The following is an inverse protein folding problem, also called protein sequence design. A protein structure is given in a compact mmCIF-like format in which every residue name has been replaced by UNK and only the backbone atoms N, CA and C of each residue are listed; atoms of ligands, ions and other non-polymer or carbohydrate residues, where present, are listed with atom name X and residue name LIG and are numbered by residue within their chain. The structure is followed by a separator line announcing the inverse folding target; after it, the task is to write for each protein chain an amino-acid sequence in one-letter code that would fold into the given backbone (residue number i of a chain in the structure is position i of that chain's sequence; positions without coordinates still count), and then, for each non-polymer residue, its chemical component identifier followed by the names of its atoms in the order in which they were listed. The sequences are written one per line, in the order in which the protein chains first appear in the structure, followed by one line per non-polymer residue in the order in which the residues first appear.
data_IF_380013179683
#
_entry.id   IF_380013179683
#
_cell.length_a   1.000
_cell.length_b   1.000
_cell.length_c   1.000
_cell.angle_alpha   90.00
_cell.angle_beta   90.00
_cell.angle_gamma   90.00
#
_symmetry.space_group_name_H-M   'P 1'
#
loop_
_entity.id
_entity.type
_entity.pdbx_description
1 polymer ?
#
# COMPACT_ATOMS: atom_id res chain seq x y z
N UNK A 1 48.23 -37.96 46.60
CA UNK A 1 49.34 -39.53 45.96
C UNK A 1 49.78 -38.86 44.74
N UNK A 2 50.75 -38.16 44.82
CA UNK A 2 51.64 -37.58 43.46
C UNK A 2 51.42 -38.42 42.33
N UNK A 3 51.22 -38.01 40.68
CA UNK A 3 52.85 -37.68 39.71
C UNK A 3 51.73 -37.47 38.75
N UNK A 4 53.01 -36.21 38.25
CA UNK A 4 52.91 -35.51 36.79
C UNK A 4 54.30 -36.14 36.23
N UNK A 5 53.88 -36.45 34.77
CA UNK A 5 54.84 -36.82 33.93
C UNK A 5 54.22 -36.23 32.22
N UNK A 6 55.48 -35.26 31.66
CA UNK A 6 55.60 -34.45 30.89
C UNK A 6 55.96 -35.63 29.37
N UNK A 7 55.76 -35.24 28.38
CA UNK A 7 56.25 -35.90 27.05
C UNK A 7 56.62 -34.91 26.20
N UNK A 8 57.47 -35.17 25.47
CA UNK A 8 57.75 -34.01 24.73
C UNK A 8 57.56 -34.41 23.52
N UNK A 9 57.85 -33.16 22.67
CA UNK A 9 57.81 -33.07 20.93
C UNK A 9 59.31 -33.44 20.87
N UNK A 10 59.37 -34.47 19.67
CA UNK A 10 60.81 -34.71 18.51
C UNK A 10 60.44 -34.17 17.31
N UNK A 11 60.94 -32.88 17.13
CA UNK A 11 61.08 -32.57 15.90
C UNK A 11 61.65 -33.29 15.28
N UNK A 12 61.72 -34.01 13.46
CA UNK A 12 62.71 -34.41 12.61
C UNK A 12 63.29 -33.77 11.66
N UNK A 13 64.22 -33.27 11.32
CA UNK A 13 64.91 -32.28 10.51
C UNK A 13 65.86 -33.25 9.58
N UNK A 14 65.56 -32.93 8.21
CA UNK A 14 66.64 -33.72 6.93
C UNK A 14 65.94 -32.83 6.02
N UNK A 15 66.66 -33.24 4.62
CA UNK A 15 66.81 -31.45 4.02
C UNK A 15 67.20 -31.48 3.07
N UNK A 16 66.85 -30.50 2.40
CA UNK A 16 67.21 -29.49 0.99
C UNK A 16 67.18 -30.68 -0.21
N UNK A 17 66.80 -30.90 -0.96
CA UNK A 17 66.80 -30.85 -2.30
C UNK A 17 66.29 -29.45 -3.33
N UNK A 18 67.50 -28.36 -3.89
CA UNK A 18 66.79 -27.49 -4.55
C UNK A 18 66.30 -28.01 -6.03
N UNK A 19 65.85 -27.43 -6.22
CA UNK A 19 65.50 -27.55 -8.16
C UNK A 19 64.79 -26.19 -8.82
N UNK A 20 65.76 -25.29 -9.33
CA UNK A 20 65.43 -24.29 -9.53
C UNK A 20 65.00 -24.30 -11.21
N UNK A 21 64.20 -23.37 -11.95
CA UNK A 21 63.96 -23.59 -13.20
C UNK A 21 62.43 -24.06 -13.46
N UNK A 22 61.60 -23.61 -14.28
CA UNK A 22 61.39 -22.37 -15.29
C UNK A 22 60.37 -21.74 -14.96
N UNK A 23 60.21 -20.77 -15.32
CA UNK A 23 58.77 -19.48 -15.01
C UNK A 23 58.37 -19.71 -16.67
N UNK A 24 57.05 -20.52 -16.71
CA UNK A 24 56.49 -20.33 -17.84
C UNK A 24 55.94 -19.17 -18.23
N UNK A 25 56.53 -18.22 -18.51
CA UNK A 25 55.42 -17.12 -18.56
C UNK A 25 54.78 -17.83 -20.42
N UNK A 26 53.69 -18.21 -20.19
CA UNK A 26 52.82 -18.64 -21.13
C UNK A 26 51.64 -18.96 -20.73
N UNK A 27 50.83 -17.63 -20.17
CA UNK A 27 48.95 -17.88 -20.57
C UNK A 27 48.69 -16.23 -20.07
N UNK A 28 49.33 -15.38 -21.19
CA UNK A 28 48.65 -14.34 -21.50
C UNK A 28 47.15 -14.73 -22.41
N UNK A 29 46.15 -15.64 -21.03
CA UNK A 29 44.41 -15.31 -21.57
C UNK A 29 44.57 -13.98 -20.60
N UNK A 30 44.23 -13.20 -21.90
CA UNK A 30 43.19 -12.21 -21.55
C UNK A 30 42.29 -12.83 -21.16
N UNK A 31 42.15 -12.78 -19.76
CA UNK A 31 41.21 -12.52 -19.15
C UNK A 31 39.97 -11.02 -19.58
N UNK A 32 39.58 -11.01 -20.46
CA UNK A 32 38.52 -9.50 -20.44
C UNK A 32 38.22 -9.60 -18.98
N UNK A 33 38.83 -8.62 -18.24
CA UNK A 33 38.36 -7.86 -17.00
C UNK A 33 37.25 -6.97 -17.39
N UNK A 34 36.00 -7.81 -17.03
CA UNK A 34 34.71 -7.21 -17.52
C UNK A 34 34.84 -5.78 -17.21
N UNK A 35 34.58 -4.31 -18.12
CA UNK A 35 34.81 -3.20 -17.74
C UNK A 35 33.84 -2.76 -16.44
N UNK A 36 32.66 -3.73 -15.90
CA UNK A 36 31.99 -3.19 -14.37
C UNK A 36 32.96 -3.66 -13.38
N UNK A 37 33.94 -5.12 -13.66
CA UNK A 37 34.77 -5.23 -12.10
C UNK A 37 35.72 -4.19 -11.83
N UNK A 38 35.84 -3.91 -12.71
CA UNK A 38 36.88 -2.61 -11.65
C UNK A 38 36.64 -1.70 -10.53
N UNK A 39 34.71 -1.53 -10.94
CA UNK A 39 34.13 -1.15 -9.73
C UNK A 39 33.44 -1.61 -9.36
N UNK A 40 33.02 -3.04 -9.09
CA UNK A 40 32.38 -3.91 -8.49
C UNK A 40 32.14 -3.86 -6.84
N UNK A 41 33.35 -3.21 -6.32
CA UNK A 41 33.82 -3.13 -4.80
C UNK A 41 33.31 -2.20 -4.17
N UNK A 42 32.42 -1.03 -5.02
CA UNK A 42 32.20 -0.06 -4.50
C UNK A 42 30.53 -0.74 -3.75
N UNK A 43 29.87 -2.06 -4.48
CA UNK A 43 28.88 -2.75 -4.16
C UNK A 43 28.92 -3.04 -2.36
N UNK A 44 30.36 -3.58 -1.68
CA UNK A 44 30.50 -3.79 -0.41
C UNK A 44 30.18 -2.36 0.45
N UNK A 45 29.89 -1.94 0.15
CA UNK A 45 29.69 -0.25 1.00
C UNK A 45 28.19 0.04 0.94
N UNK A 46 27.38 -0.94 0.81
CA UNK A 46 26.01 -1.10 0.79
C UNK A 46 25.52 -1.85 2.31
N UNK A 47 25.44 -0.97 2.58
CA UNK A 47 24.80 -1.85 3.93
C UNK A 47 23.08 -2.07 3.63
N UNK A 48 22.65 -3.07 4.01
CA UNK A 48 21.18 -3.56 4.40
C UNK A 48 20.88 -3.93 5.52
N UNK A 49 19.72 -3.02 6.11
CA UNK A 49 18.90 -3.56 7.36
C UNK A 49 18.33 -4.66 7.12
N UNK A 50 17.69 -5.76 8.16
CA UNK A 50 16.93 -6.50 8.04
C UNK A 50 16.20 -6.14 9.64
N UNK A 51 14.83 -6.19 8.93
CA UNK A 51 13.92 -6.43 10.23
C UNK A 51 13.78 -7.73 11.15
N UNK A 52 13.82 -7.93 12.40
CA UNK A 52 13.84 -8.41 13.25
C UNK A 52 12.42 -9.74 12.63
N UNK A 53 13.47 -11.12 12.48
CA UNK A 53 11.84 -12.01 12.49
C UNK A 53 10.98 -12.08 13.66
N UNK A 54 9.82 -12.53 13.36
CA UNK A 54 8.76 -12.86 14.02
C UNK A 54 8.09 -11.52 15.09
N UNK A 55 8.55 -9.93 14.56
CA UNK A 55 7.77 -9.14 14.63
C UNK A 55 7.29 -8.85 13.31
N UNK A 56 5.80 -7.73 14.07
CA UNK A 56 5.37 -7.30 12.82
C UNK A 56 6.09 -5.96 12.86
N UNK A 57 5.98 -5.39 11.69
CA UNK A 57 6.21 -4.57 10.99
C UNK A 57 5.13 -3.64 10.82
N UNK A 58 5.43 -2.55 11.12
CA UNK A 58 4.46 -1.56 10.76
C UNK A 58 5.55 -0.51 10.37
N UNK A 59 4.72 0.03 8.68
CA UNK A 59 5.42 0.91 8.05
C UNK A 59 3.90 2.07 8.02
N UNK A 60 4.71 3.43 9.00
CA UNK A 60 3.73 4.26 8.91
C UNK A 60 4.44 5.57 7.72
N UNK A 61 3.41 5.80 6.95
CA UNK A 61 3.83 7.18 6.25
C UNK A 61 2.65 8.50 6.13
N UNK A 62 3.36 9.28 6.43
CA UNK A 62 3.01 10.90 6.94
C UNK A 62 3.54 11.58 5.66
N UNK A 63 2.18 12.84 5.56
CA UNK A 63 1.96 13.86 4.48
C UNK A 63 3.15 14.80 4.94
N UNK A 64 4.13 15.65 4.02
CA UNK A 64 5.18 16.11 4.20
C UNK A 64 5.03 17.79 4.17
N UNK A 65 4.77 18.31 5.31
CA UNK A 65 4.15 19.58 5.52
C UNK A 65 2.98 19.67 4.83
N UNK A 66 1.89 18.62 4.96
CA UNK A 66 0.56 18.56 4.45
C UNK A 66 -0.44 19.62 4.60
N UNK A 67 0.13 20.36 6.17
CA UNK A 67 -1.01 21.81 6.30
C UNK A 67 -0.77 22.81 4.95
N UNK A 68 1.09 23.25 4.46
CA UNK A 68 0.39 24.34 3.24
C UNK A 68 0.37 23.01 1.66
N UNK A 69 -0.01 21.84 2.06
CA UNK A 69 -0.40 21.04 1.00
C UNK A 69 -2.16 21.53 0.74
N UNK A 70 -2.64 20.95 2.08
CA UNK A 70 -4.18 21.25 2.31
C UNK A 70 -4.48 22.33 2.25
N UNK A 71 -3.76 23.65 2.88
CA UNK A 71 -4.32 25.35 2.16
C UNK A 71 -4.20 25.82 0.53
N UNK A 72 -2.76 25.22 0.13
CA UNK A 72 -2.67 25.47 -1.44
C UNK A 72 -3.83 24.69 -2.00
N UNK A 73 -4.19 23.62 -2.09
CA UNK A 73 -5.34 22.52 -1.95
C UNK A 73 -6.67 23.19 -2.17
N UNK A 74 -6.41 24.35 -1.17
CA UNK A 74 -8.54 24.62 -0.85
C UNK A 74 -9.09 23.56 -0.13
N UNK A 75 -8.17 22.53 0.96
CA UNK A 75 -8.88 21.51 1.28
C UNK A 75 -10.31 22.23 2.48
N UNK A 76 -11.33 21.63 3.14
CA UNK A 76 -12.05 21.61 3.79
C UNK A 76 -11.38 21.80 5.58
N UNK A 77 -12.00 22.24 6.31
CA UNK A 77 -11.81 22.36 7.77
C UNK A 77 -12.60 22.20 8.41
N UNK A 78 -12.73 21.29 9.22
CA UNK A 78 -11.67 20.74 9.84
C UNK A 78 -10.90 19.38 9.01
N UNK A 79 -12.00 18.62 8.30
CA UNK A 79 -11.74 17.63 7.70
C UNK A 79 -12.68 17.56 6.10
N UNK A 80 -11.44 17.08 5.27
CA UNK A 80 -12.12 17.22 3.92
C UNK A 80 -12.25 15.64 3.73
N UNK A 81 -13.13 15.60 3.26
CA UNK A 81 -13.81 14.18 3.04
C UNK A 81 -13.13 13.25 1.62
N UNK A 82 -12.87 14.16 0.76
CA UNK A 82 -12.62 13.69 -0.53
C UNK A 82 -11.24 13.37 -0.67
N UNK A 83 -10.65 14.15 0.51
CA UNK A 83 -9.17 14.15 0.22
C UNK A 83 -8.95 12.93 1.80
N UNK A 84 -9.65 12.55 2.79
CA UNK A 84 -9.43 11.34 3.15
C UNK A 84 -9.68 10.18 2.85
N UNK A 85 -10.82 9.78 1.64
CA UNK A 85 -11.16 8.93 1.04
C UNK A 85 -9.74 8.84 -0.27
N UNK A 86 -9.21 9.22 -1.04
CA UNK A 86 -7.89 9.65 -1.70
C UNK A 86 -7.21 8.97 -1.05
N UNK A 87 -6.70 9.41 0.05
CA UNK A 87 -5.81 9.04 1.66
C UNK A 87 -5.79 7.57 1.42
N UNK A 88 -7.36 6.69 1.90
CA UNK A 88 -7.72 5.83 1.76
C UNK A 88 -7.73 4.52 0.75
N UNK A 89 -7.73 5.29 -0.44
CA UNK A 89 -8.00 4.21 -1.84
C UNK A 89 -6.55 4.27 -2.00
N UNK A 90 -5.42 5.52 -1.88
CA UNK A 90 -3.98 5.03 -2.21
C UNK A 90 -3.48 3.65 -0.98
N UNK A 91 -4.00 3.70 0.40
CA UNK A 91 -3.36 2.64 1.12
C UNK A 91 -3.74 1.53 0.92
N UNK A 92 -5.64 1.31 0.23
CA UNK A 92 -6.20 0.02 -0.45
C UNK A 92 -4.99 -0.26 -1.42
N UNK A 93 -4.87 0.58 -2.69
CA UNK A 93 -3.58 0.06 -3.87
C UNK A 93 -2.41 -0.33 -3.01
N UNK A 94 -1.67 0.35 -1.59
CA UNK A 94 -0.23 -0.71 -1.33
C UNK A 94 -0.81 -2.16 -0.89
N UNK A 95 -2.08 -1.85 -0.34
CA UNK A 95 -2.42 -3.60 0.56
C UNK A 95 -2.85 -4.62 -0.88
N UNK A 96 -3.11 -4.14 -2.09
CA UNK A 96 -3.53 -4.84 -3.36
C UNK A 96 -2.13 -6.04 -3.69
N UNK A 97 -1.29 -4.80 -3.60
CA UNK A 97 -0.14 -5.10 -3.86
C UNK A 97 0.86 -6.01 -3.00
N UNK A 98 0.59 -5.92 -1.66
CA UNK A 98 1.43 -6.66 -0.76
C UNK A 98 0.19 -7.66 -0.03
N UNK A 99 0.08 -8.47 -0.26
CA UNK A 99 -0.76 -9.57 0.29
C UNK A 99 -0.29 -9.59 2.19
N UNK A 100 0.40 -10.03 2.46
CA UNK A 100 1.26 -9.48 3.51
C UNK A 100 0.58 -8.65 4.70
N UNK A 101 0.42 -7.86 4.52
CA UNK A 101 -0.75 -6.68 5.11
C UNK A 101 -2.07 -7.07 5.67
N UNK A 102 -1.72 -7.32 6.54
CA UNK A 102 -3.30 -7.61 6.84
C UNK A 102 -4.33 -7.05 7.54
N UNK A 103 -3.74 -5.36 8.12
CA UNK A 103 -4.32 -4.06 8.34
C UNK A 103 -3.93 -2.97 7.77
N UNK A 104 -4.51 -1.68 7.68
CA UNK A 104 -3.91 -0.14 7.37
C UNK A 104 -4.65 0.07 8.30
N UNK A 105 -4.22 1.28 8.88
CA UNK A 105 -5.21 2.42 9.43
C UNK A 105 -4.85 3.89 9.44
N UNK A 106 -5.48 4.66 8.75
CA UNK A 106 -5.15 5.94 8.44
C UNK A 106 -5.91 7.12 9.51
N UNK A 107 -5.33 8.45 9.82
CA UNK A 107 -5.80 9.72 10.36
C UNK A 107 -5.37 10.72 9.67
N UNK A 108 -6.13 12.03 9.64
CA UNK A 108 -5.81 12.84 8.88
C UNK A 108 -4.80 12.44 7.62
N UNK A 109 -3.13 12.91 7.28
CA UNK A 109 -2.27 12.90 6.28
C UNK A 109 -1.46 11.94 6.75
N UNK A 110 -1.73 10.74 7.74
CA UNK A 110 -1.00 9.97 7.61
C UNK A 110 -1.79 8.26 7.58
N UNK A 111 -1.33 7.32 6.99
CA UNK A 111 -1.52 5.50 7.03
C UNK A 111 -0.16 4.78 7.54
N UNK A 112 -1.34 3.96 8.48
CA UNK A 112 -0.10 2.54 9.51
C UNK A 112 -0.49 1.12 8.77
N UNK A 113 0.76 1.05 7.42
CA UNK A 113 0.27 -0.22 7.19
C UNK A 113 0.98 -1.32 8.20
N UNK A 114 0.47 -2.77 8.66
CA UNK A 114 0.84 -3.62 9.25
C UNK A 114 1.08 -4.83 8.90
N UNK A 115 2.19 -5.81 8.72
CA UNK A 115 2.90 -6.62 7.80
C UNK A 115 2.84 -7.37 9.11
N UNK A 116 2.46 -8.99 8.62
CA UNK A 116 2.17 -9.84 9.53
C UNK A 116 3.93 -10.65 10.37
N UNK A 117 3.88 -10.58 11.34
CA UNK A 117 5.17 -11.23 12.32
C UNK A 117 5.88 -12.28 11.57
N UNK A 118 5.66 -13.13 10.45
CA UNK A 118 6.03 -14.14 9.61
C UNK A 118 6.20 -13.28 8.14
N UNK A 119 5.82 -12.51 8.14
CA UNK A 119 5.96 -11.97 6.45
C UNK A 119 7.88 -12.21 5.88
N UNK A 120 7.88 -12.57 4.99
CA UNK A 120 9.11 -12.73 4.37
C UNK A 120 9.63 -11.67 2.90
N UNK A 121 8.20 -10.98 2.80
CA UNK A 121 8.45 -9.50 1.99
C UNK A 121 9.95 -8.87 1.95
N UNK A 122 10.73 -9.11 0.77
CA UNK A 122 12.08 -8.44 0.57
C UNK A 122 12.68 -9.41 1.00
N UNK A 123 12.78 -10.44 1.33
CA UNK A 123 13.59 -10.96 2.84
C UNK A 123 13.85 -9.67 4.01
N UNK A 124 12.49 -9.02 4.04
CA UNK A 124 12.22 -7.79 5.32
C UNK A 124 13.76 -6.91 5.54
N UNK A 125 14.16 -6.66 4.03
CA UNK A 125 14.80 -5.69 3.89
C UNK A 125 14.17 -4.34 4.36
N UNK A 126 14.43 -3.32 5.42
CA UNK A 126 14.08 -2.25 5.87
C UNK A 126 13.95 -1.19 4.32
N UNK A 127 15.08 -1.28 3.92
CA UNK A 127 14.75 -0.22 2.51
C UNK A 127 13.89 -0.75 1.56
N UNK A 128 13.62 -1.41 1.23
CA UNK A 128 13.03 -2.05 0.14
C UNK A 128 11.72 -2.15 0.71
N UNK A 129 11.10 -2.60 1.80
CA UNK A 129 9.95 -1.94 2.55
C UNK A 129 9.18 -0.77 2.47
N UNK A 130 9.90 -0.08 3.14
CA UNK A 130 9.89 1.56 3.04
C UNK A 130 9.86 1.94 2.04
N UNK A 131 10.53 1.87 0.82
CA UNK A 131 11.06 3.11 -0.24
C UNK A 131 9.96 2.41 -1.01
N UNK A 132 9.15 1.07 -1.36
CA UNK A 132 8.48 0.54 -1.87
C UNK A 132 7.22 0.95 -1.29
N UNK A 133 6.71 0.65 -0.42
CA UNK A 133 5.23 0.83 0.00
C UNK A 133 5.22 2.71 0.33
N UNK A 134 6.28 3.70 0.50
CA UNK A 134 6.14 4.95 0.55
C UNK A 134 6.11 5.75 -1.10
N UNK A 135 7.01 4.80 -2.02
CA UNK A 135 6.96 5.41 -3.15
C UNK A 135 5.11 4.79 -4.07
N UNK A 136 4.74 3.63 -3.48
CA UNK A 136 3.71 3.01 -4.46
C UNK A 136 2.46 3.92 -3.41
N UNK A 137 2.25 4.37 -2.37
CA UNK A 137 1.12 5.37 -1.77
C UNK A 137 1.39 6.51 -2.65
N UNK A 138 2.61 7.20 -2.72
CA UNK A 138 2.51 8.53 -3.20
C UNK A 138 2.31 8.66 -4.77
N UNK A 139 2.80 8.16 -5.27
CA UNK A 139 2.49 7.51 -6.62
C UNK A 139 0.83 7.42 -6.83
N UNK A 140 0.38 6.25 -5.89
CA UNK A 140 -1.64 6.27 -6.00
C UNK A 140 -2.10 7.60 -5.62
N UNK A 141 -1.97 8.34 -4.87
CA UNK A 141 -2.08 9.18 -4.60
C UNK A 141 -2.15 10.50 -5.25
N UNK A 142 -1.31 10.56 -5.92
CA UNK A 142 -1.43 11.24 -7.81
C UNK A 142 -2.34 10.89 -8.52
N UNK A 143 -2.28 9.53 -8.42
CA UNK A 143 -2.84 8.41 -9.69
C UNK A 143 -4.42 8.84 -9.74
N UNK A 144 -4.55 8.78 -8.33
CA UNK A 144 -6.33 8.91 -7.93
C UNK A 144 -6.82 9.76 -7.93
N UNK A 145 -5.95 11.24 -7.83
CA UNK A 145 -6.51 12.40 -7.55
C UNK A 145 -7.40 13.29 -8.29
N UNK A 146 -7.57 12.83 -9.69
CA UNK A 146 -8.49 13.52 -10.50
C UNK A 146 -9.47 12.50 -10.32
N UNK A 147 -9.82 11.22 -9.74
CA UNK A 147 -11.45 10.72 -9.47
C UNK A 147 -11.47 11.27 -7.86
N UNK A 148 -11.03 11.60 -7.33
CA UNK A 148 -11.54 12.33 -5.78
C UNK A 148 -12.02 13.68 -5.69
N UNK A 149 -10.82 14.29 -6.07
CA UNK A 149 -10.67 15.45 -5.98
C UNK A 149 -10.76 16.50 -7.37
N UNK A 150 -11.68 17.43 -7.78
CA UNK A 150 -12.24 17.95 -8.79
C UNK A 150 -11.20 19.26 -9.33
N UNK A 151 -10.13 19.62 -8.23
CA UNK A 151 -9.06 20.52 -8.58
C UNK A 151 -7.84 20.19 -8.98
N UNK A 152 -7.21 20.84 -9.97
CA UNK A 152 -6.02 20.13 -10.63
C UNK A 152 -5.00 20.02 -9.00
N UNK A 153 -4.03 19.13 -9.23
CA UNK A 153 -3.16 19.13 -8.41
C UNK A 153 -1.97 20.11 -8.89
N UNK A 154 -1.61 21.00 -7.72
CA UNK A 154 -0.92 22.57 -8.07
C UNK A 154 0.82 22.16 -7.85
N UNK A 155 0.83 20.70 -7.20
CA UNK A 155 2.54 20.47 -7.00
C UNK A 155 2.81 19.10 -6.56
N UNK A 156 3.58 18.25 -6.80
CA UNK A 156 3.29 16.67 -6.51
C UNK A 156 3.39 16.82 -4.65
N UNK A 157 2.57 15.86 -4.07
CA UNK A 157 2.65 15.57 -2.72
C UNK A 157 4.08 14.95 -2.87
N UNK A 158 5.06 14.79 -0.97
CA UNK A 158 6.07 14.13 -0.56
C UNK A 158 5.22 13.77 0.58
N UNK A 159 5.32 12.78 0.66
CA UNK A 159 5.53 11.54 2.17
C UNK A 159 6.65 11.20 2.92
N UNK A 160 6.79 10.97 4.10
CA UNK A 160 7.74 10.73 4.84
C UNK A 160 7.13 9.67 4.94
N UNK A 161 8.17 8.65 5.22
CA UNK A 161 8.07 7.14 5.96
C UNK A 161 8.99 6.78 6.90
N UNK A 162 8.14 5.56 7.91
CA UNK A 162 9.30 5.01 8.70
C UNK A 162 8.60 3.66 8.99
N UNK A 163 10.01 2.43 9.62
CA UNK A 163 9.11 1.19 10.17
C UNK A 163 9.43 1.43 11.27
N UNK A 164 8.63 0.42 12.49
CA UNK A 164 8.63 0.38 13.53
C UNK A 164 8.42 -1.29 13.79
N UNK A 165 9.06 -1.64 14.56
CA UNK A 165 8.80 -3.38 14.92
C UNK A 165 8.29 -3.33 16.31
N UNK A 166 7.00 -4.39 15.98
CA UNK A 166 6.44 -4.52 17.74
C UNK A 166 6.27 -6.18 17.61
N UNK A 167 7.12 -7.08 18.88
CA UNK A 167 7.27 -8.07 19.10
C UNK A 167 5.99 -9.16 19.38
N UNK A 168 4.85 -8.45 19.81
CA UNK A 168 3.82 -9.02 20.44
C UNK A 168 2.43 -8.36 20.15
N UNK A 169 1.46 -9.12 20.25
CA UNK A 169 0.33 -8.53 19.40
C UNK A 169 0.23 -7.50 20.53
N UNK A 170 -0.07 -7.37 21.68
CA UNK A 170 -0.52 -6.34 22.72
C UNK A 170 0.40 -4.97 22.69
N UNK A 171 1.66 -4.80 22.12
CA UNK A 171 2.38 -3.88 21.56
C UNK A 171 1.82 -3.55 20.42
N UNK A 172 1.27 -4.08 19.45
CA UNK A 172 0.87 -3.38 17.96
C UNK A 172 -0.61 -3.00 18.01
N UNK A 173 -0.94 -4.21 19.01
CA UNK A 173 -2.94 -3.20 19.63
C UNK A 173 -2.48 -1.61 19.98
N UNK A 174 -1.70 -1.74 21.27
CA UNK A 174 -1.74 -0.40 21.63
C UNK A 174 -1.18 0.64 20.90
N UNK A 175 -0.03 -0.05 19.95
CA UNK A 175 0.15 1.26 18.74
C UNK A 175 -0.99 1.75 18.07
N UNK A 176 -1.69 0.67 17.65
CA UNK A 176 -3.09 1.39 17.26
C UNK A 176 -4.10 2.14 17.45
N UNK A 177 -4.12 1.68 19.06
CA UNK A 177 -5.09 2.02 20.05
C UNK A 177 -4.52 4.02 20.14
N UNK A 178 -2.84 3.91 20.38
CA UNK A 178 -2.16 5.66 20.49
C UNK A 178 -2.51 5.51 19.20
N UNK A 179 -2.65 5.21 17.80
CA UNK A 179 -2.58 6.05 16.93
C UNK A 179 -4.53 6.86 16.86
N UNK A 180 -5.27 6.00 16.95
CA UNK A 180 -6.89 6.16 17.19
C UNK A 180 -7.03 7.38 18.18
N UNK A 181 -6.67 7.20 19.42
CA UNK A 181 -6.45 8.18 20.60
C UNK A 181 -6.04 9.32 20.19
N UNK A 182 -5.17 9.48 19.06
CA UNK A 182 -4.47 10.35 18.57
C UNK A 182 -5.45 11.31 17.52
N UNK A 183 -5.85 10.35 16.82
CA UNK A 183 -7.18 10.64 15.74
C UNK A 183 -7.87 11.56 16.29
N UNK A 184 -8.87 10.96 17.70
CA UNK A 184 -9.99 11.76 18.58
C UNK A 184 -9.62 13.02 19.37
N UNK A 185 -7.92 12.92 19.67
CA UNK A 185 -7.67 14.06 20.24
C UNK A 185 -7.67 15.39 19.47
N UNK A 186 -6.94 15.00 18.16
CA UNK A 186 -6.71 16.22 17.31
C UNK A 186 -7.87 16.67 15.85
N UNK A 187 -8.85 15.38 16.49
CA UNK A 187 -10.04 16.31 15.63
C UNK A 187 -10.82 16.83 16.30
N UNK A 188 -10.92 16.36 17.91
CA UNK A 188 -11.50 17.20 19.16
C UNK A 188 -11.21 18.81 18.84
N UNK A 189 -9.94 19.31 18.65
CA UNK A 189 -9.19 19.82 18.99
C UNK A 189 -9.34 21.06 17.62
N UNK A 190 -9.31 20.54 16.52
CA UNK A 190 -9.59 21.00 14.89
C UNK A 190 -10.76 21.04 15.02
N UNK A 191 -11.76 20.28 15.32
CA UNK A 191 -13.36 20.65 14.93
C UNK A 191 -13.90 22.20 16.04
N UNK A 192 -13.25 22.32 17.18
CA UNK A 192 -13.36 23.16 18.18
C UNK A 192 -12.75 24.67 17.60
N UNK A 193 -11.31 24.51 17.11
CA UNK A 193 -10.62 25.51 16.60
C UNK A 193 -11.01 26.29 15.12
N UNK A 194 -11.53 25.41 14.05
CA UNK A 194 -11.99 25.59 12.74
C UNK A 194 -13.85 25.76 13.22
N UNK A 195 -14.37 25.69 14.39
CA UNK A 195 -15.89 26.10 14.74
C UNK A 195 -15.98 27.58 15.44
N UNK A 196 -14.83 28.46 15.91
CA UNK A 196 -14.26 29.51 16.55
C UNK A 196 -14.24 30.16 15.17
N UNK A 197 -13.19 29.76 14.58
CA UNK A 197 -12.98 30.46 13.19
C UNK A 197 -13.83 31.18 12.67
N UNK A 198 -14.80 29.92 12.26
CA UNK A 198 -16.18 30.09 11.39
C UNK A 198 -16.94 31.10 12.56
N UNK A 199 -16.87 31.15 13.67
CA UNK A 199 -17.66 31.89 14.54
C UNK A 199 -17.64 33.31 14.38
N UNK A 200 -16.29 33.49 13.50
CA UNK A 200 -15.60 34.94 13.36
C UNK A 200 -14.59 35.04 14.26
N UNK A 201 -14.13 34.11 15.20
CA UNK A 201 -12.87 34.35 16.00
C UNK A 201 -11.11 34.63 15.01
N UNK A 202 -10.58 35.26 14.94
CA UNK A 202 -9.18 35.22 14.53
C UNK A 202 -8.80 33.70 15.21
N UNK A 203 -7.82 33.18 13.64
CA UNK A 203 -6.97 32.03 14.66
C UNK A 203 -6.36 32.12 16.01
N UNK A 204 -5.29 33.29 16.33
CA UNK A 204 -4.76 33.67 17.57
C UNK A 204 -5.59 33.52 18.48
N UNK A 205 -7.08 34.06 18.21
CA UNK A 205 -8.03 33.84 19.61
C UNK A 205 -8.60 32.84 19.63
N UNK A 206 -8.82 31.90 18.68
CA UNK A 206 -9.51 30.42 18.69
C UNK A 206 -8.17 29.89 19.81
N UNK A 207 -6.73 30.10 19.40
CA UNK A 207 -5.63 29.11 20.07
C UNK A 207 -5.84 29.54 21.40
N UNK A 208 -5.75 30.81 21.55
CA UNK A 208 -5.51 31.38 23.03
C UNK A 208 -6.52 30.62 24.07
N UNK A 209 -8.05 30.74 23.25
CA UNK A 209 -9.15 30.21 23.94
C UNK A 209 -9.21 28.57 23.87
N UNK A 210 -8.62 27.99 23.62
CA UNK A 210 -8.60 26.25 23.73
C UNK A 210 -7.52 25.97 24.33
N UNK A 211 -6.22 27.35 24.46
CA UNK A 211 -5.29 26.65 25.88
C UNK A 211 -5.69 26.54 26.68
N UNK A 212 -5.17 25.58 27.42
CA UNK A 212 -5.34 25.01 28.56
C UNK A 212 -6.74 24.18 28.73
N UNK A 213 -7.39 24.48 27.84
CA UNK A 213 -9.11 23.33 27.95
C UNK A 213 -8.77 22.02 27.80
N UNK A 214 -9.76 21.29 28.44
CA UNK A 214 -9.78 20.01 28.65
C UNK A 214 -10.92 19.48 27.53
N UNK A 215 -10.82 18.19 27.44
CA UNK A 215 -12.05 17.62 26.57
C UNK A 215 -13.83 18.09 26.73
N UNK A 216 -13.90 18.34 28.14
CA UNK A 216 -15.47 18.10 27.93
C UNK A 216 -15.41 20.29 28.10
N UNK A 217 -14.63 20.84 28.23
CA UNK A 217 -14.53 22.34 27.79
C UNK A 217 -14.51 22.49 26.67
N UNK A 218 -13.97 21.76 25.20
CA UNK A 218 -14.15 21.60 24.08
C UNK A 218 -15.32 21.24 23.20
N UNK A 219 -16.48 20.35 24.07
CA UNK A 219 -17.25 19.93 23.91
C UNK A 219 -18.56 20.86 24.25
N UNK A 220 -18.14 21.92 25.07
CA UNK A 220 -18.90 22.61 25.83
C UNK A 220 -19.44 24.02 24.73
N UNK A 221 -17.57 24.19 24.33
CA UNK A 221 -17.20 25.79 23.46
C UNK A 221 -18.16 24.79 22.04
N UNK A 222 -18.07 23.88 21.13
CA UNK A 222 -18.24 23.53 20.31
C UNK A 222 -19.97 23.37 20.14
N UNK A 223 -20.85 22.88 21.21
CA UNK A 223 -22.18 23.05 21.65
C UNK A 223 -22.54 24.44 21.37
N UNK A 224 -22.18 25.08 22.42
CA UNK A 224 -23.39 26.85 22.63
C UNK A 224 -22.41 27.32 21.72
N UNK A 225 -21.45 27.59 21.12
CA UNK A 225 -20.44 28.43 20.57
C UNK A 225 -20.77 28.50 18.59
N UNK A 226 -20.97 26.96 18.87
CA UNK A 226 -20.65 26.79 17.20
C UNK A 226 -21.95 26.05 16.96
N UNK A 227 -22.64 26.04 17.58
CA UNK A 227 -23.92 24.90 17.65
C UNK A 227 -23.62 23.57 17.08
N UNK A 228 -22.25 22.65 17.41
CA UNK A 228 -22.22 21.55 16.85
C UNK A 228 -21.98 21.01 17.73
N UNK A 229 -22.89 19.29 17.87
CA UNK A 229 -22.65 18.34 18.91
C UNK A 229 -21.44 17.38 17.96
N UNK A 230 -20.72 17.40 18.50
CA UNK A 230 -19.38 16.50 18.36
C UNK A 230 -19.15 15.17 17.98
N UNK A 231 -20.59 14.40 19.00
CA UNK A 231 -21.06 12.87 18.99
C UNK A 231 -21.58 12.66 17.52
N UNK A 232 -22.51 13.73 16.65
CA UNK A 232 -23.19 13.52 15.69
C UNK A 232 -21.97 13.77 14.46
N UNK A 233 -20.73 14.16 14.30
CA UNK A 233 -19.89 14.45 13.60
C UNK A 233 -19.60 13.05 13.20
N UNK A 234 -19.23 13.02 12.03
CA UNK A 234 -19.20 11.70 10.79
C UNK A 234 -17.71 10.70 11.53
N UNK A 235 -17.99 9.25 11.66
CA UNK A 235 -17.31 8.48 12.30
C UNK A 235 -16.01 8.34 11.80
N UNK A 236 -15.85 8.62 10.25
CA UNK A 236 -14.61 8.60 9.61
C UNK A 236 -13.62 9.78 10.05
N UNK A 237 -14.03 11.23 11.13
CA UNK A 237 -13.14 12.19 11.40
C UNK A 237 -12.89 12.04 13.01
N UNK A 238 -13.92 11.13 13.55
CA UNK A 238 -13.58 11.03 14.86
C UNK A 238 -12.58 9.41 15.32
N UNK A 239 -12.73 8.42 14.22
CA UNK A 239 -12.35 7.59 14.51
C UNK A 239 -10.98 6.94 13.40
N UNK A 240 -11.32 7.93 12.53
CA UNK A 240 -9.94 7.50 11.60
C UNK A 240 -10.58 6.18 10.77
N UNK A 241 -9.91 5.34 9.52
CA UNK A 241 -10.31 4.39 8.86
C UNK A 241 -9.35 3.33 8.86
N UNK A 242 -10.18 2.14 9.58
CA UNK A 242 -9.17 0.72 9.67
C UNK A 242 -9.51 0.22 7.56
N UNK A 243 -8.49 0.03 7.27
CA UNK A 243 -8.36 -0.65 5.79
C UNK A 243 -8.44 -2.56 6.43
N UNK A 244 -9.50 -3.28 6.04
CA UNK A 244 -9.06 -4.58 6.63
C UNK A 244 -9.48 -5.34 5.04
N UNK A 245 -8.79 -6.38 4.43
CA UNK A 245 -8.93 -7.95 3.91
C UNK A 245 -10.01 -8.37 3.79
N UNK A 246 -10.86 -8.51 2.87
CA UNK A 246 -12.35 -9.45 2.62
C UNK A 246 -12.29 -9.90 1.56
N UNK A 247 -12.54 -11.37 1.56
CA UNK A 247 -13.11 -11.93 0.51
C UNK A 247 -15.04 -11.86 0.06
N UNK A 248 -15.25 -11.50 -1.19
CA UNK A 248 -16.57 -12.05 -2.20
C UNK A 248 -17.07 -12.37 -2.74
N UNK A 249 -17.73 -13.58 -2.74
CA UNK A 249 -18.07 -14.80 -3.60
C UNK A 249 -18.49 -13.91 -4.97
N UNK A 250 -17.77 -14.22 -6.33
CA UNK A 250 -18.35 -13.81 -7.11
C UNK A 250 -19.52 -13.79 -7.89
N UNK A 251 -20.48 -14.76 -7.11
CA UNK A 251 -22.33 -14.93 -7.94
C UNK A 251 -22.81 -16.20 -6.64
N UNK A 252 -24.22 -16.21 -6.70
CA UNK A 252 -24.36 -17.53 -6.40
C UNK A 252 -24.23 -18.14 -6.94
N UNK A 253 -23.18 -19.82 -6.73
CA UNK A 253 -22.96 -20.49 -6.35
C UNK A 253 -21.25 -20.98 -6.66
N UNK A 254 -20.47 -19.85 -6.68
CA UNK A 254 -19.53 -19.58 -7.71
C UNK A 254 -18.39 -20.19 -6.24
N UNK A 255 -17.46 -20.67 -6.18
CA UNK A 255 -16.30 -20.80 -5.51
C UNK A 255 -15.06 -19.94 -5.67
N UNK A 256 -15.39 -18.85 -6.70
CA UNK A 256 -14.28 -18.05 -6.79
C UNK A 256 -14.73 -16.54 -5.85
N UNK A 257 -14.03 -16.03 -5.15
CA UNK A 257 -13.64 -14.76 -4.37
C UNK A 257 -13.06 -13.64 -5.29
N UNK A 258 -13.56 -12.27 -4.93
CA UNK A 258 -12.57 -11.11 -5.08
C UNK A 258 -12.06 -10.92 -3.66
N UNK A 259 -11.12 -9.92 -3.29
CA UNK A 259 -10.27 -9.61 -2.77
C UNK A 259 -11.05 -8.11 -2.77
N UNK A 260 -11.41 -7.78 -1.73
CA UNK A 260 -11.94 -6.53 -1.53
C UNK A 260 -11.31 -5.83 0.02
N UNK A 261 -10.85 -4.62 -0.42
CA UNK A 261 -10.56 -3.66 0.78
C UNK A 261 -11.66 -2.94 1.33
N UNK A 262 -11.91 -3.29 2.73
CA UNK A 262 -13.39 -2.40 3.19
C UNK A 262 -12.52 -1.31 4.61
N UNK A 263 -12.99 -0.13 3.94
CA UNK A 263 -13.00 1.06 5.45
C UNK A 263 -13.71 0.73 6.41
N UNK A 264 -13.55 0.64 7.81
CA UNK A 264 -13.95 0.28 9.01
C UNK A 264 -14.01 1.78 9.27
N UNK A 265 -14.96 2.73 9.89
CA UNK A 265 -14.50 3.47 10.51
C UNK A 265 -15.17 3.11 12.35
N UNK A 266 -14.74 2.26 13.00
CA UNK A 266 -15.13 1.88 14.11
C UNK A 266 -14.19 1.82 15.34
N UNK A 267 -14.99 1.89 16.69
CA UNK A 267 -13.62 2.27 17.84
C UNK A 267 -12.52 0.64 17.68
N UNK A 268 -11.14 0.84 17.50
CA UNK A 268 -9.70 -0.36 17.40
C UNK A 268 -9.53 -0.34 18.78
N UNK A 269 -10.13 0.33 19.85
CA UNK A 269 -9.44 0.22 21.33
C UNK A 269 -9.79 -0.73 22.03
N UNK A 270 -10.81 -1.21 21.51
CA UNK A 270 -11.72 -2.20 22.62
C UNK A 270 -11.64 -3.33 22.48
N UNK A 271 -11.32 -4.78 23.44
CA UNK A 271 -11.48 -5.98 22.96
C UNK A 271 -12.49 -6.60 21.57
N UNK A 272 -13.63 -5.87 22.04
CA UNK A 272 -14.81 -6.06 20.98
C UNK A 272 -14.22 -6.22 19.37
N UNK A 273 -13.33 -5.23 18.63
CA UNK A 273 -13.14 -5.34 17.04
C UNK A 273 -11.95 -6.12 17.21
N UNK A 274 -11.09 -6.45 18.33
CA UNK A 274 -10.28 -7.84 17.39
C UNK A 274 -10.76 -9.00 18.22
N UNK A 275 -11.76 -9.76 18.61
CA UNK A 275 -12.65 -10.90 18.79
C UNK A 275 -13.41 -10.93 17.86
N UNK A 276 -13.92 -9.85 16.66
CA UNK A 276 -14.89 -9.61 16.21
C UNK A 276 -13.99 -10.24 14.57
N UNK A 277 -12.37 -9.60 14.28
CA UNK A 277 -11.53 -9.84 13.72
C UNK A 277 -10.44 -10.54 13.62
N UNK A 278 -9.90 -11.81 14.60
CA UNK A 278 -8.90 -12.15 14.86
C UNK A 278 -7.98 -12.72 14.14
N UNK A 279 -8.49 -12.67 12.87
CA UNK A 279 -7.76 -12.88 11.92
C UNK A 279 -6.72 -11.86 10.96
N UNK A 280 -6.64 -10.63 11.65
CA UNK A 280 -5.76 -9.72 11.49
C UNK A 280 -4.66 -9.27 12.41
N UNK A 281 -4.55 -10.90 13.30
CA UNK A 281 -3.33 -10.48 14.29
C UNK A 281 -2.92 -12.38 14.81
N UNK A 282 -3.69 -13.03 13.78
CA UNK A 282 -3.27 -15.09 13.56
C UNK A 282 -3.61 -14.87 12.02
N UNK A 283 -1.98 -15.09 11.42
CA UNK A 283 -2.08 -14.86 10.45
C UNK A 283 -2.93 -16.94 9.73
N UNK A 284 -2.98 -17.63 10.64
CA UNK A 284 -3.23 -18.89 10.58
C UNK A 284 -5.18 -19.37 10.53
N UNK A 285 -5.55 -18.01 10.67
CA UNK A 285 -6.63 -17.76 10.41
C UNK A 285 -6.97 -17.49 9.11
N UNK A 286 -8.07 -17.69 8.33
CA UNK A 286 -8.86 -17.51 6.63
C UNK A 286 -9.36 -16.30 7.19
N UNK A 287 -9.23 -15.53 5.78
CA UNK A 287 -9.85 -14.31 5.77
C UNK A 287 -11.49 -14.44 5.41
N UNK A 288 -11.95 -14.22 6.11
CA UNK A 288 -13.60 -13.97 6.36
C UNK A 288 -14.26 -13.72 4.50
N UNK A 289 -14.77 -14.90 4.72
CA UNK A 289 -15.58 -14.73 3.23
C UNK A 289 -17.37 -13.84 3.76
N UNK A 290 -17.48 -12.45 3.38
CA UNK A 290 -18.66 -11.62 3.43
C UNK A 290 -19.79 -12.26 2.18
N UNK A 291 -20.55 -12.78 2.74
CA UNK A 291 -21.83 -13.33 1.54
C UNK A 291 -22.37 -12.16 1.13
N UNK A 292 -22.96 -10.39 1.53
CA UNK A 292 -23.86 -9.55 1.47
C UNK A 292 -22.54 -8.43 1.87
N UNK A 293 -22.17 -7.49 0.67
CA UNK A 293 -21.71 -6.11 1.27
C UNK A 293 -22.61 -5.18 1.58
N UNK A 294 -23.06 -4.85 2.78
CA UNK A 294 -24.10 -4.39 3.05
C UNK A 294 -23.68 -2.46 2.57
N UNK A 295 -24.72 -1.51 2.40
CA UNK A 295 -24.49 -0.32 2.20
C UNK A 295 -24.06 0.91 2.75
N UNK A 296 -23.57 -0.24 4.08
CA UNK A 296 -22.62 1.00 5.34
C UNK A 296 -21.61 0.67 4.70
N UNK A 297 -20.90 -0.37 4.04
CA UNK A 297 -19.80 -0.26 3.41
C UNK A 297 -19.42 1.06 1.94
N UNK A 298 -19.71 2.03 2.51
CA UNK A 298 -20.07 3.01 1.10
C UNK A 298 -18.59 3.11 0.23
N UNK A 299 -17.62 2.98 0.31
CA UNK A 299 -16.09 2.83 -0.19
C UNK A 299 -15.51 1.44 -0.38
N UNK A 300 -16.23 0.02 -1.30
CA UNK A 300 -15.39 -1.10 -1.47
C UNK A 300 -14.76 -0.75 -2.43
N UNK A 301 -13.50 -1.01 -2.03
CA UNK A 301 -11.92 -1.18 -2.99
C UNK A 301 -12.17 -2.41 -3.45
N UNK A 302 -12.10 -2.82 -4.57
CA UNK A 302 -12.54 -3.78 -5.31
C UNK A 302 -10.86 -4.38 -6.06
N UNK A 303 -9.98 -4.84 -5.85
CA UNK A 303 -8.55 -5.50 -6.28
C UNK A 303 -8.79 -5.61 -8.09
N UNK A 304 -7.96 -4.24 -8.57
CA UNK A 304 -8.02 -4.11 -9.57
C UNK A 304 -6.75 -5.36 -10.39
N UNK A 305 -7.52 -5.78 -11.63
CA UNK A 305 -7.07 -7.12 -12.93
C UNK A 305 -6.16 -6.29 -13.59
N UNK A 306 -5.06 -5.92 -13.69
CA UNK A 306 -4.18 -5.58 -14.51
C UNK A 306 -4.62 -6.13 -15.69
N UNK A 307 -5.43 -6.40 -16.48
CA UNK A 307 -5.37 -7.13 -17.82
C UNK A 307 -4.49 -6.13 -18.41
N UNK A 308 -3.48 -7.03 -18.80
CA UNK A 308 -2.66 -7.18 -20.04
C UNK A 308 -3.13 -6.73 -21.09
N UNK A 309 -3.51 -5.71 -21.80
CA UNK A 309 -4.25 -4.99 -23.10
C UNK A 309 -3.46 -5.56 -24.25
N UNK A 310 -3.36 -7.13 -24.31
CA UNK A 310 -2.96 -7.62 -25.47
C UNK A 310 -4.07 -8.70 -25.78
N UNK A 311 -5.23 -8.92 -25.33
CA UNK A 311 -6.56 -9.71 -25.61
C UNK A 311 -7.62 -8.54 -26.34
N UNK A 312 -7.57 -7.72 -25.90
CA UNK A 312 -8.81 -6.16 -26.63
C UNK A 312 -8.35 -6.77 -28.16
N UNK A 313 -7.17 -6.70 -29.10
CA UNK A 313 -7.27 -6.38 -30.21
C UNK A 313 -6.84 -8.12 -31.19
N UNK A 314 -7.54 -9.18 -30.84
CA UNK A 314 -7.71 -10.41 -30.79
C UNK A 314 -8.95 -11.27 -30.80
N UNK A 315 -9.93 -10.24 -30.40
CA UNK A 315 -11.35 -10.41 -30.40
C UNK A 315 -12.26 -9.57 -31.74
N UNK A 316 -11.47 -8.40 -32.34
CA UNK A 316 -11.58 -7.45 -33.61
C UNK A 316 -11.21 -7.62 -34.74
N UNK A 317 -10.40 -8.83 -34.61
CA UNK A 317 -9.76 -9.61 -36.09
C UNK A 317 -10.52 -10.52 -36.66
N UNK A 318 -11.34 -11.17 -35.46
CA UNK A 318 -12.17 -12.57 -36.08
C UNK A 318 -13.77 -11.91 -36.78
N UNK A 319 -13.91 -10.37 -36.50
CA UNK A 319 -15.44 -10.11 -36.81
C UNK A 319 -15.30 -9.43 -38.46
N UNK A 320 -14.06 -9.19 -38.95
CA UNK A 320 -13.76 -8.35 -40.32
C UNK A 320 -13.39 -9.29 -41.41
N UNK A 321 -12.80 -10.37 -40.99
CA UNK A 321 -12.65 -11.25 -41.96
C UNK A 321 -13.69 -12.10 -42.80
N UNK A 322 -14.91 -11.71 -42.83
CA UNK A 322 -16.63 -11.95 -43.29
C UNK A 322 -17.06 -11.03 -44.45
N UNK A 323 -16.64 -10.26 -45.21
CA UNK A 323 -17.40 -9.28 -46.13
C UNK A 323 -16.29 -8.80 -46.97
N UNK A 324 -15.92 -9.75 -47.85
CA UNK A 324 -15.50 -8.92 -49.36
C UNK A 324 -15.07 -9.85 -50.23
N UNK A 325 -16.84 -10.64 -51.07
CA UNK A 325 -16.55 -10.81 -52.37
C UNK A 325 -17.39 -9.95 -52.97
N UNK A 326 -16.49 -9.28 -53.73
CA UNK A 326 -16.54 -8.08 -54.66
C UNK A 326 -17.13 -9.04 -56.04
N UNK A 327 -18.34 -7.59 -56.67
CA UNK A 327 -18.60 -8.70 -58.05
C UNK A 327 -17.86 -8.25 -59.43
N UNK A 328 -18.41 -8.93 -60.55
CA UNK A 328 -17.19 -8.45 -61.87
C UNK A 328 -16.06 -9.75 -62.08
N UNK A 329 -16.60 -10.82 -63.29
CA UNK A 329 -15.65 -10.71 -64.21
C UNK A 329 -16.92 -11.45 -65.30
N UNK A 330 -16.80 -10.60 -66.27
CA UNK A 330 -17.37 -11.30 -68.25
C UNK A 330 -16.45 -12.44 -68.63
N UNK A 331 -17.18 -12.89 -68.91
CA UNK A 331 -17.19 -13.65 -70.88
C UNK A 331 -15.85 -14.56 -71.11
N UNK A 332 -16.63 -16.10 -70.86
CA UNK A 332 -16.10 -16.89 -72.45
C UNK A 332 -16.66 -18.11 -72.28
N UNK A 333 -17.65 -18.74 -73.15
CA UNK A 333 -18.10 -18.19 -74.39
C UNK A 333 -18.16 -20.34 -74.82
N UNK A 334 -19.90 -20.84 -75.93
CA UNK A 334 -19.73 -21.48 -76.21
C UNK A 334 -20.64 -22.64 -75.05
N UNK A 335 -21.50 -23.24 -76.04
CA UNK A 335 -22.45 -23.73 -76.88
C UNK A 335 -23.74 -24.00 -76.82
N UNK A 336 -25.15 -24.14 -78.02
CA UNK A 336 -26.17 -24.90 -78.53
C UNK A 336 -26.63 -25.33 -77.25
N UNK A 337 -28.18 -24.92 -77.45
CA UNK A 337 -29.01 -25.11 -78.90
C UNK A 337 -30.49 -25.32 -78.19
N UNK A 338 -31.53 -24.44 -79.05
CA UNK A 338 -32.73 -24.54 -79.16
C UNK A 338 -33.76 -24.56 -77.96
N UNK A 339 -35.14 -23.99 -78.39
CA UNK A 339 -35.88 -23.27 -78.65
C UNK A 339 -37.37 -23.03 -78.41
N UNK A 340 -37.72 -21.58 -78.93
CA UNK A 340 -39.16 -21.11 -79.46
C UNK A 340 -40.58 -21.48 -78.61
N UNK A 341 -40.73 -20.71 -78.72
CA UNK A 341 -42.47 -20.63 -78.80
C UNK A 341 -43.32 -19.61 -77.52
N UNK A 342 -43.53 -18.43 -77.57
CA UNK A 342 -45.14 -17.52 -77.45
C UNK A 342 -45.37 -17.42 -76.62
N UNK A 343 -46.14 -16.04 -76.48
CA UNK A 343 -47.34 -15.59 -76.31
C UNK A 343 -48.32 -16.42 -75.65
N UNK A 344 -48.87 -15.72 -75.05
CA UNK A 344 -49.48 -14.71 -74.18
C UNK A 344 -49.09 -14.65 -72.85
#
# INVERSE_FOLDING_TARGET
MLRTIFRLRTFQFCPRKLQVEFLSLRSLFSSSTMAKSKFEYVREFESHDICLPNCFIVVRVDGKGFHKFTEAHGFEKPNDREGLLLMSKAAARVMEEFNDISCAYGQSDEFSFVFNRDTNVYKRRTEKILSVVNSLFTSSYVFFWDKFISRKLKYPPAFDARIVLYPTVNNLRDYLSWRQADAHINNLYNTAFWGLVKAGKTKQEAEQKLCGTVSSDKHEILFKTCSINYNNECELYKKGTMLVKKLVAKGKGDSTYNTVYVPLNCDIIQDKFWNDNPQLLNTELDTPVCREITEECQLVFVKTKITSDEDVDSNKKKTHKKKNRNPQRRNHGKAETNGVKSED
#
